data_IF_285304190976
#
_entry.id   IF_285304190976
#
_cell.length_a   1.000
_cell.length_b   1.000
_cell.length_c   1.000
_cell.angle_alpha   90.00
_cell.angle_beta   90.00
_cell.angle_gamma   90.00
#
_symmetry.space_group_name_H-M   'P 1'
#
loop_
_entity.id
_entity.type
_entity.pdbx_description
1 polymer ?
2 non-polymer ?
3 non-polymer ?
4 water ?
#
# COMPACT_ATOMS: atom_id res chain seq x y z
N UNK A 4 21.98 -22.39 -3.69
CA UNK A 4 21.57 -21.00 -4.15
C UNK A 4 20.89 -20.21 -3.01
N UNK A 5 21.45 -19.07 -2.54
CA UNK A 5 21.05 -18.47 -1.27
C UNK A 5 19.68 -17.78 -1.39
N UNK A 6 18.96 -17.69 -0.29
CA UNK A 6 17.64 -17.01 -0.28
C UNK A 6 17.91 -15.52 -0.22
N UNK A 7 17.12 -14.72 -0.94
CA UNK A 7 17.37 -13.29 -0.94
C UNK A 7 17.01 -12.60 0.36
N UNK A 8 17.69 -11.48 0.62
CA UNK A 8 17.48 -10.60 1.79
C UNK A 8 16.69 -9.37 1.35
N UNK A 9 16.70 -9.10 0.03
CA UNK A 9 16.02 -7.93 -0.58
C UNK A 9 15.53 -8.33 -1.98
N UNK A 10 14.32 -7.86 -2.34
CA UNK A 10 13.80 -8.01 -3.71
C UNK A 10 13.41 -6.64 -4.22
N UNK A 11 13.27 -6.54 -5.52
CA UNK A 11 12.70 -5.31 -6.10
C UNK A 11 11.31 -5.64 -6.64
N UNK A 12 10.43 -4.66 -6.44
CA UNK A 12 9.00 -4.77 -6.78
C UNK A 12 8.64 -3.60 -7.69
N UNK A 13 8.07 -3.85 -8.84
CA UNK A 13 7.46 -2.87 -9.75
C UNK A 13 5.97 -2.78 -9.44
N UNK A 14 5.49 -1.56 -9.30
CA UNK A 14 4.07 -1.25 -9.16
C UNK A 14 3.68 -0.38 -10.36
N UNK A 15 2.67 -0.76 -11.12
CA UNK A 15 2.14 0.09 -12.19
C UNK A 15 0.68 0.36 -11.97
N UNK A 16 0.24 1.57 -12.21
CA UNK A 16 -1.17 1.89 -12.24
C UNK A 16 -1.50 2.65 -13.53
N UNK A 17 -2.52 2.20 -14.24
CA UNK A 17 -2.91 2.84 -15.50
C UNK A 17 -4.41 2.78 -15.68
N UNK A 18 -5.04 3.93 -15.76
CA UNK A 18 -6.46 4.00 -16.16
C UNK A 18 -6.44 4.08 -17.70
N UNK A 19 -6.87 3.01 -18.33
CA UNK A 19 -6.71 2.80 -19.80
C UNK A 19 -7.81 3.53 -20.58
N UNK A 20 -8.80 4.11 -19.93
CA UNK A 20 -9.82 4.89 -20.64
C UNK A 20 -10.61 4.06 -21.61
N UNK A 21 -10.78 2.78 -21.31
CA UNK A 21 -11.64 1.86 -22.10
C UNK A 21 -11.12 1.78 -23.54
N UNK A 22 -9.82 1.94 -23.76
CA UNK A 22 -9.18 1.82 -25.08
C UNK A 22 -8.10 0.77 -25.00
N UNK A 23 -7.89 -0.01 -26.05
CA UNK A 23 -6.75 -0.92 -26.10
C UNK A 23 -5.43 -0.17 -26.06
N UNK A 24 -4.40 -0.82 -25.52
CA UNK A 24 -3.10 -0.17 -25.43
C UNK A 24 -2.46 -0.10 -26.80
N UNK A 25 -1.41 0.74 -26.90
CA UNK A 25 -0.64 0.75 -28.13
C UNK A 25 0.22 -0.50 -28.19
N UNK A 26 0.92 -0.67 -29.31
CA UNK A 26 1.68 -1.91 -29.54
C UNK A 26 2.87 -2.08 -28.59
N UNK A 27 3.47 -0.96 -28.18
CA UNK A 27 4.65 -0.96 -27.29
C UNK A 27 4.32 -0.21 -26.00
N UNK A 28 4.55 -0.86 -24.86
CA UNK A 28 4.32 -0.24 -23.51
C UNK A 28 5.54 -0.53 -22.64
N UNK A 29 6.65 -0.91 -23.24
CA UNK A 29 7.87 -1.21 -22.43
C UNK A 29 8.37 -0.04 -21.56
N UNK A 30 8.14 1.21 -21.96
CA UNK A 30 8.58 2.40 -21.19
C UNK A 30 8.00 2.30 -19.77
N UNK A 31 6.77 1.81 -19.65
CA UNK A 31 6.11 1.70 -18.35
C UNK A 31 6.95 0.81 -17.43
N UNK A 32 7.25 -0.41 -17.88
CA UNK A 32 7.98 -1.40 -17.06
C UNK A 32 9.46 -1.01 -16.86
N UNK A 33 10.00 -0.16 -17.72
CA UNK A 33 11.36 0.36 -17.56
C UNK A 33 11.42 1.62 -16.70
N UNK A 34 10.29 2.15 -16.21
CA UNK A 34 10.31 3.37 -15.39
C UNK A 34 10.98 4.51 -16.18
N UNK A 35 10.57 4.70 -17.43
CA UNK A 35 11.07 5.78 -18.31
C UNK A 35 9.96 6.81 -18.54
N UNK A 36 10.33 8.09 -18.52
CA UNK A 36 9.42 9.18 -18.85
C UNK A 36 9.76 10.36 -18.01
N UNK A 37 8.78 10.85 -17.25
CA UNK A 37 8.92 12.01 -16.34
C UNK A 37 9.04 11.51 -14.90
N UNK A 38 9.60 12.34 -14.03
CA UNK A 38 9.65 12.12 -12.61
C UNK A 38 10.95 11.50 -12.20
N UNK A 39 10.88 10.61 -11.21
CA UNK A 39 12.04 9.87 -10.68
C UNK A 39 12.14 8.56 -11.47
N UNK A 40 13.04 8.54 -12.45
CA UNK A 40 13.10 7.48 -13.46
C UNK A 40 14.30 6.56 -13.19
N UNK A 41 14.24 5.40 -13.80
CA UNK A 41 15.23 4.36 -13.58
C UNK A 41 16.40 4.52 -14.54
N UNK A 42 17.60 4.26 -14.05
CA UNK A 42 18.83 4.40 -14.85
C UNK A 42 18.83 3.37 -16.01
N UNK A 43 19.29 3.85 -17.17
CA UNK A 43 19.39 3.02 -18.40
C UNK A 43 20.25 1.77 -18.14
N UNK A 44 21.21 1.86 -17.24
CA UNK A 44 22.11 0.71 -17.00
C UNK A 44 21.37 -0.47 -16.37
N UNK A 45 20.15 -0.25 -15.85
CA UNK A 45 19.32 -1.30 -15.23
C UNK A 45 18.30 -1.91 -16.19
N UNK A 46 18.24 -1.49 -17.44
CA UNK A 46 17.10 -1.86 -18.30
C UNK A 46 16.93 -3.36 -18.47
N UNK A 47 18.02 -4.13 -18.46
CA UNK A 47 17.88 -5.58 -18.72
C UNK A 47 17.68 -6.35 -17.43
N UNK A 48 17.78 -5.69 -16.29
CA UNK A 48 17.73 -6.33 -14.97
C UNK A 48 16.26 -6.49 -14.62
N UNK A 49 15.74 -7.72 -14.50
CA UNK A 49 14.33 -7.87 -14.16
C UNK A 49 14.07 -7.50 -12.70
N UNK A 50 12.91 -6.88 -12.45
CA UNK A 50 12.39 -6.83 -11.08
C UNK A 50 11.98 -8.23 -10.66
N UNK A 51 11.94 -8.50 -9.37
CA UNK A 51 11.55 -9.81 -8.85
C UNK A 51 10.05 -10.04 -9.03
N UNK A 52 9.25 -9.00 -8.78
CA UNK A 52 7.78 -9.05 -8.80
C UNK A 52 7.28 -7.82 -9.56
N UNK A 53 6.37 -8.00 -10.51
CA UNK A 53 5.64 -6.92 -11.21
C UNK A 53 4.17 -6.97 -10.81
N UNK A 54 3.63 -5.87 -10.34
CA UNK A 54 2.22 -5.76 -9.95
C UNK A 54 1.61 -4.68 -10.80
N UNK A 55 0.60 -5.05 -11.57
CA UNK A 55 0.04 -4.18 -12.64
C UNK A 55 -1.44 -3.93 -12.36
N UNK A 56 -1.77 -2.70 -11.94
CA UNK A 56 -3.15 -2.29 -11.65
C UNK A 56 -3.68 -1.52 -12.84
N UNK A 57 -4.82 -1.94 -13.36
CA UNK A 57 -5.51 -1.17 -14.41
C UNK A 57 -6.90 -0.78 -13.95
N UNK A 58 -7.37 0.30 -14.53
CA UNK A 58 -8.75 0.79 -14.35
C UNK A 58 -9.33 1.08 -15.73
N UNK A 59 -10.65 1.01 -15.88
CA UNK A 59 -11.25 1.21 -17.22
C UNK A 59 -10.54 0.31 -18.23
N UNK A 60 -10.24 -0.92 -17.84
CA UNK A 60 -9.50 -1.89 -18.67
C UNK A 60 -10.49 -2.61 -19.58
N UNK A 61 -10.37 -2.46 -20.90
CA UNK A 61 -11.33 -3.09 -21.84
C UNK A 61 -10.94 -4.51 -22.25
N UNK A 62 -9.79 -4.99 -21.91
CA UNK A 62 -9.25 -6.27 -22.41
C UNK A 62 -9.78 -7.42 -21.56
N UNK A 63 -9.77 -8.60 -22.14
CA UNK A 63 -9.97 -9.81 -21.34
C UNK A 63 -8.71 -10.04 -20.50
N UNK A 64 -8.79 -10.91 -19.49
CA UNK A 64 -7.61 -11.31 -18.72
C UNK A 64 -6.56 -11.93 -19.64
N UNK A 65 -7.01 -12.81 -20.55
CA UNK A 65 -6.06 -13.48 -21.44
C UNK A 65 -5.35 -12.46 -22.30
N UNK A 66 -6.10 -11.54 -22.90
CA UNK A 66 -5.51 -10.53 -23.79
C UNK A 66 -4.45 -9.71 -23.04
N UNK A 67 -4.76 -9.27 -21.83
CA UNK A 67 -3.80 -8.41 -21.09
C UNK A 67 -2.61 -9.20 -20.62
N UNK A 68 -2.80 -10.44 -20.14
CA UNK A 68 -1.67 -11.29 -19.74
C UNK A 68 -0.71 -11.52 -20.88
N UNK A 69 -1.25 -11.79 -22.08
CA UNK A 69 -0.45 -11.93 -23.33
C UNK A 69 0.48 -10.72 -23.45
N UNK A 70 -0.11 -9.52 -23.42
CA UNK A 70 0.61 -8.26 -23.68
C UNK A 70 1.66 -8.06 -22.59
N UNK A 71 1.27 -8.30 -21.35
CA UNK A 71 2.20 -8.07 -20.23
C UNK A 71 3.39 -9.02 -20.33
N UNK A 72 3.13 -10.31 -20.44
CA UNK A 72 4.24 -11.30 -20.50
C UNK A 72 5.17 -11.03 -21.69
N UNK A 73 4.61 -10.73 -22.87
CA UNK A 73 5.39 -10.37 -24.08
C UNK A 73 6.31 -9.21 -23.75
N UNK A 74 5.74 -8.12 -23.22
CA UNK A 74 6.48 -6.88 -22.91
C UNK A 74 7.67 -7.20 -21.98
N UNK A 75 7.43 -7.95 -20.91
CA UNK A 75 8.53 -8.29 -19.97
C UNK A 75 9.55 -9.19 -20.67
N UNK A 76 9.08 -10.14 -21.44
CA UNK A 76 10.04 -11.05 -22.11
C UNK A 76 10.89 -10.24 -23.07
N UNK A 77 10.33 -9.28 -23.79
CA UNK A 77 11.14 -8.42 -24.68
C UNK A 77 12.21 -7.64 -23.89
N UNK A 78 11.84 -7.09 -22.73
CA UNK A 78 12.76 -6.25 -21.92
C UNK A 78 13.86 -7.13 -21.33
N UNK A 79 13.48 -8.24 -20.74
CA UNK A 79 14.36 -8.99 -19.79
C UNK A 79 14.83 -10.32 -20.33
N UNK A 80 14.21 -10.85 -21.38
CA UNK A 80 14.46 -12.21 -21.94
C UNK A 80 14.06 -13.27 -20.90
N UNK A 81 13.20 -12.91 -19.95
CA UNK A 81 12.64 -13.83 -18.93
C UNK A 81 11.16 -14.02 -19.17
N UNK A 82 10.70 -15.26 -19.07
CA UNK A 82 9.29 -15.61 -19.14
C UNK A 82 8.73 -15.62 -17.71
N UNK A 83 7.95 -14.60 -17.37
CA UNK A 83 7.47 -14.44 -16.00
C UNK A 83 6.32 -15.41 -15.76
N UNK A 84 6.18 -15.84 -14.52
CA UNK A 84 5.09 -16.71 -14.05
C UNK A 84 3.95 -15.84 -13.53
N UNK A 85 2.73 -16.21 -13.81
CA UNK A 85 1.55 -15.50 -13.28
C UNK A 85 1.26 -15.98 -11.87
N UNK A 86 1.38 -15.13 -10.87
CA UNK A 86 1.07 -15.40 -9.46
C UNK A 86 -0.43 -15.33 -9.27
N UNK A 87 -1.05 -14.27 -9.77
CA UNK A 87 -2.47 -14.03 -9.55
C UNK A 87 -2.97 -12.98 -10.52
N UNK A 88 -4.26 -13.11 -10.84
CA UNK A 88 -4.96 -12.06 -11.61
C UNK A 88 -6.36 -11.98 -11.03
N UNK A 89 -6.87 -10.80 -10.85
CA UNK A 89 -8.23 -10.64 -10.32
C UNK A 89 -8.84 -9.37 -10.90
N UNK A 90 -10.07 -9.48 -11.37
CA UNK A 90 -10.80 -8.40 -12.02
C UNK A 90 -12.15 -8.18 -11.36
N UNK A 91 -12.48 -6.93 -11.08
CA UNK A 91 -13.83 -6.51 -10.66
C UNK A 91 -14.26 -5.51 -11.73
N UNK A 92 -15.28 -5.81 -12.51
CA UNK A 92 -15.77 -4.92 -13.59
C UNK A 92 -14.58 -4.64 -14.52
N UNK A 93 -14.11 -3.41 -14.54
CA UNK A 93 -12.98 -3.04 -15.40
C UNK A 93 -11.76 -2.62 -14.57
N UNK A 94 -11.71 -3.07 -13.32
CA UNK A 94 -10.58 -2.86 -12.38
C UNK A 94 -9.81 -4.14 -12.21
N UNK A 95 -8.53 -4.15 -12.51
CA UNK A 95 -7.80 -5.42 -12.60
C UNK A 95 -6.45 -5.32 -11.93
N UNK A 96 -6.03 -6.38 -11.32
CA UNK A 96 -4.66 -6.54 -10.78
C UNK A 96 -4.04 -7.81 -11.33
N UNK A 97 -2.81 -7.71 -11.81
CA UNK A 97 -1.98 -8.85 -12.26
C UNK A 97 -0.71 -8.86 -11.45
N UNK A 98 -0.32 -10.01 -10.91
CA UNK A 98 1.00 -10.13 -10.27
C UNK A 98 1.81 -11.18 -11.03
N UNK A 99 2.97 -10.78 -11.48
CA UNK A 99 3.92 -11.66 -12.19
C UNK A 99 5.21 -11.74 -11.39
N UNK A 100 5.90 -12.87 -11.44
CA UNK A 100 7.16 -13.04 -10.69
C UNK A 100 8.15 -13.84 -11.51
N UNK A 101 9.44 -13.60 -11.27
CA UNK A 101 10.54 -14.43 -11.85
C UNK A 101 10.22 -15.89 -11.61
N UNK A 102 10.53 -16.78 -12.57
CA UNK A 102 10.30 -18.22 -12.35
C UNK A 102 11.04 -18.79 -11.15
N UNK A 103 12.22 -18.29 -10.85
CA UNK A 103 13.02 -18.74 -9.68
C UNK A 103 12.25 -18.51 -8.38
N UNK A 104 11.24 -17.63 -8.35
CA UNK A 104 10.47 -17.33 -7.12
C UNK A 104 9.26 -18.23 -6.93
N UNK A 105 8.95 -19.09 -7.91
CA UNK A 105 7.69 -19.86 -7.88
C UNK A 105 7.55 -20.66 -6.57
N UNK A 106 8.64 -21.26 -6.10
CA UNK A 106 8.60 -22.12 -4.88
C UNK A 106 8.72 -21.24 -3.62
N UNK A 107 9.01 -19.93 -3.78
CA UNK A 107 9.17 -18.98 -2.63
C UNK A 107 7.82 -18.33 -2.31
N UNK A 108 6.86 -18.49 -3.19
CA UNK A 108 5.55 -17.80 -3.11
C UNK A 108 4.48 -18.78 -2.68
N UNK A 109 3.68 -18.44 -1.70
CA UNK A 109 2.61 -19.32 -1.22
C UNK A 109 1.46 -18.49 -0.67
N UNK A 110 0.39 -19.11 -0.23
CA UNK A 110 -0.71 -18.43 0.47
C UNK A 110 -1.17 -17.28 -0.39
N UNK A 111 -1.47 -17.54 -1.63
CA UNK A 111 -1.93 -16.49 -2.57
C UNK A 111 -3.41 -16.27 -2.30
N UNK A 112 -3.79 -15.02 -2.03
CA UNK A 112 -5.20 -14.60 -1.79
C UNK A 112 -5.58 -13.50 -2.77
N UNK A 113 -6.85 -13.45 -3.17
CA UNK A 113 -7.41 -12.36 -4.00
C UNK A 113 -8.72 -11.98 -3.38
N UNK A 114 -9.11 -10.73 -3.56
CA UNK A 114 -10.44 -10.27 -3.14
C UNK A 114 -10.77 -8.96 -3.84
N UNK A 115 -12.01 -8.55 -3.75
CA UNK A 115 -12.43 -7.24 -4.25
C UNK A 115 -13.43 -6.65 -3.28
N UNK A 116 -13.56 -5.35 -3.37
CA UNK A 116 -14.60 -4.60 -2.66
C UNK A 116 -15.29 -3.70 -3.64
N UNK A 117 -16.62 -3.70 -3.64
CA UNK A 117 -17.46 -2.79 -4.41
C UNK A 117 -17.86 -1.64 -3.53
N UNK A 118 -17.53 -0.40 -3.91
CA UNK A 118 -17.86 0.75 -3.03
C UNK A 118 -19.24 1.31 -3.39
N UNK A 119 -19.77 2.18 -2.54
CA UNK A 119 -21.01 2.91 -2.91
C UNK A 119 -22.27 2.13 -2.60
N UNK A 120 -23.43 2.69 -2.96
CA UNK A 120 -24.79 2.13 -2.67
C UNK A 120 -25.69 2.60 -3.81
N UNK A 121 -26.49 1.69 -4.38
CA UNK A 121 -27.50 1.95 -5.44
C UNK A 121 -26.85 2.69 -6.63
N UNK A 122 -27.16 3.98 -6.81
CA UNK A 122 -26.61 4.91 -7.84
C UNK A 122 -25.09 4.72 -8.00
N UNK A 123 -24.39 4.67 -6.86
CA UNK A 123 -22.90 4.74 -6.76
C UNK A 123 -22.30 3.34 -6.62
N UNK A 124 -23.11 2.28 -6.64
CA UNK A 124 -22.56 0.90 -6.76
C UNK A 124 -22.63 0.48 -8.23
N UNK A 125 -21.51 0.02 -8.78
CA UNK A 125 -21.52 -0.70 -10.07
C UNK A 125 -20.32 -0.42 -10.93
N UNK A 126 -19.46 0.55 -10.56
CA UNK A 126 -18.19 0.55 -11.30
C UNK A 126 -16.92 0.86 -10.49
N UNK A 127 -17.04 1.45 -9.30
CA UNK A 127 -15.87 1.84 -8.45
C UNK A 127 -15.63 0.75 -7.40
N UNK A 128 -14.39 0.64 -6.94
CA UNK A 128 -14.03 -0.29 -5.88
C UNK A 128 -12.58 -0.67 -6.00
N UNK A 129 -12.23 -1.84 -5.53
CA UNK A 129 -10.82 -2.23 -5.46
C UNK A 129 -10.67 -3.70 -5.65
N UNK A 130 -9.52 -4.09 -6.15
CA UNK A 130 -9.10 -5.50 -6.21
C UNK A 130 -7.80 -5.61 -5.43
N UNK A 131 -7.50 -6.76 -4.91
CA UNK A 131 -6.22 -6.96 -4.23
C UNK A 131 -5.72 -8.34 -4.28
N UNK A 132 -4.42 -8.46 -4.02
CA UNK A 132 -3.70 -9.73 -4.01
C UNK A 132 -2.80 -9.72 -2.77
N UNK A 133 -2.68 -10.84 -2.09
CA UNK A 133 -1.64 -11.05 -1.07
C UNK A 133 -0.97 -12.40 -1.22
N UNK A 134 0.25 -12.51 -0.72
CA UNK A 134 0.94 -13.80 -0.71
C UNK A 134 2.06 -13.66 0.28
N UNK A 135 2.68 -14.81 0.55
CA UNK A 135 3.91 -14.91 1.34
C UNK A 135 5.05 -15.06 0.34
N UNK A 136 6.12 -14.34 0.52
CA UNK A 136 7.38 -14.50 -0.20
C UNK A 136 8.35 -14.96 0.88
N UNK A 137 8.72 -16.24 0.88
CA UNK A 137 9.49 -16.81 2.03
C UNK A 137 8.85 -16.33 3.35
N UNK A 138 9.59 -15.65 4.23
CA UNK A 138 9.08 -15.30 5.56
C UNK A 138 8.31 -13.97 5.58
N UNK A 139 8.12 -13.35 4.42
CA UNK A 139 7.62 -11.96 4.32
C UNK A 139 6.23 -11.94 3.68
N UNK A 140 5.28 -11.25 4.29
CA UNK A 140 3.91 -11.13 3.73
C UNK A 140 3.85 -9.85 2.89
N UNK A 141 3.25 -9.94 1.73
CA UNK A 141 3.13 -8.83 0.77
C UNK A 141 1.64 -8.66 0.40
N UNK A 142 1.14 -7.45 0.46
CA UNK A 142 -0.23 -7.13 0.01
C UNK A 142 -0.22 -6.04 -1.02
N UNK A 143 -1.17 -6.08 -1.93
CA UNK A 143 -1.28 -5.17 -3.07
C UNK A 143 -2.72 -4.82 -3.29
N UNK A 144 -3.02 -3.54 -3.38
CA UNK A 144 -4.43 -3.06 -3.56
C UNK A 144 -4.43 -2.12 -4.75
N UNK A 145 -5.28 -2.40 -5.72
CA UNK A 145 -5.58 -1.48 -6.84
C UNK A 145 -6.98 -0.94 -6.67
N UNK A 146 -7.12 0.32 -6.40
CA UNK A 146 -8.46 0.92 -6.20
C UNK A 146 -8.74 1.94 -7.27
N UNK A 147 -9.98 2.00 -7.74
CA UNK A 147 -10.54 3.07 -8.59
C UNK A 147 -11.59 3.78 -7.72
N UNK A 148 -11.26 4.97 -7.20
CA UNK A 148 -12.14 5.66 -6.26
C UNK A 148 -13.05 6.62 -7.04
N UNK A 149 -14.00 7.15 -6.31
CA UNK A 149 -15.02 8.06 -6.86
C UNK A 149 -14.36 9.20 -7.58
N UNK A 150 -14.91 9.57 -8.75
CA UNK A 150 -14.40 10.67 -9.59
C UNK A 150 -15.05 12.00 -9.20
N UNK A 151 -14.43 13.09 -9.63
CA UNK A 151 -15.05 14.41 -9.53
C UNK A 151 -14.36 15.27 -8.51
N UNK A 152 -14.05 16.50 -8.89
CA UNK A 152 -13.29 17.39 -7.99
C UNK A 152 -13.98 17.64 -6.64
N UNK A 153 -15.31 17.61 -6.62
CA UNK A 153 -16.13 17.99 -5.45
C UNK A 153 -16.28 16.80 -4.49
N UNK A 154 -15.78 15.62 -4.84
CA UNK A 154 -16.10 14.39 -4.09
C UNK A 154 -14.89 13.84 -3.32
N UNK A 155 -14.06 14.69 -2.75
CA UNK A 155 -12.95 14.15 -1.96
C UNK A 155 -13.43 13.35 -0.73
N UNK A 156 -14.51 13.78 -0.09
CA UNK A 156 -14.99 13.09 1.14
C UNK A 156 -15.51 11.69 0.74
N UNK A 157 -16.13 11.57 -0.44
CA UNK A 157 -16.56 10.25 -0.95
C UNK A 157 -15.33 9.36 -1.16
N UNK A 158 -14.27 9.89 -1.75
CA UNK A 158 -13.04 9.09 -1.95
C UNK A 158 -12.53 8.61 -0.60
N UNK A 159 -12.53 9.49 0.39
CA UNK A 159 -12.05 9.11 1.73
C UNK A 159 -12.92 7.95 2.28
N UNK A 160 -14.22 8.04 2.07
CA UNK A 160 -15.14 6.97 2.55
C UNK A 160 -14.85 5.69 1.76
N UNK A 161 -14.60 5.84 0.45
CA UNK A 161 -14.28 4.64 -0.35
C UNK A 161 -13.03 3.94 0.22
N UNK A 162 -11.98 4.72 0.50
CA UNK A 162 -10.76 4.20 1.15
C UNK A 162 -11.08 3.41 2.42
N UNK A 163 -11.92 3.98 3.30
CA UNK A 163 -12.21 3.31 4.59
C UNK A 163 -12.97 2.01 4.31
N UNK A 164 -13.94 2.04 3.40
CA UNK A 164 -14.66 0.79 3.06
C UNK A 164 -13.70 -0.28 2.53
N UNK A 165 -12.80 0.08 1.62
CA UNK A 165 -11.87 -0.89 1.05
C UNK A 165 -11.00 -1.48 2.17
N UNK A 166 -10.44 -0.59 2.97
CA UNK A 166 -9.57 -0.90 4.13
C UNK A 166 -10.27 -1.93 5.04
N UNK A 167 -11.56 -1.70 5.31
CA UNK A 167 -12.35 -2.53 6.25
C UNK A 167 -12.66 -3.90 5.66
N UNK A 168 -13.04 -3.92 4.38
CA UNK A 168 -13.77 -5.09 3.86
C UNK A 168 -12.92 -5.96 2.95
N UNK A 169 -11.77 -5.48 2.47
CA UNK A 169 -10.95 -6.32 1.60
C UNK A 169 -10.33 -7.42 2.46
N UNK A 170 -10.56 -8.67 2.10
CA UNK A 170 -10.18 -9.86 2.90
C UNK A 170 -8.95 -10.49 2.27
N UNK A 171 -7.79 -10.04 2.69
CA UNK A 171 -6.50 -10.58 2.20
C UNK A 171 -5.69 -11.00 3.39
N UNK A 172 -4.64 -11.76 3.14
CA UNK A 172 -3.69 -12.17 4.16
C UNK A 172 -4.28 -13.16 5.13
N UNK A 173 -3.64 -13.27 6.30
CA UNK A 173 -3.90 -14.38 7.27
C UNK A 173 -5.21 -14.10 8.02
N UNK A 174 -6.22 -14.93 7.71
CA UNK A 174 -7.55 -14.76 8.35
C UNK A 174 -7.46 -14.96 9.87
N UNK A 175 -6.48 -15.59 10.42
CA UNK A 175 -6.31 -15.71 11.89
C UNK A 175 -6.02 -14.36 12.53
N UNK A 176 -5.57 -13.38 11.73
CA UNK A 176 -5.34 -12.00 12.26
C UNK A 176 -6.64 -11.25 12.34
N UNK A 177 -7.63 -11.81 13.05
CA UNK A 177 -9.03 -11.38 12.96
C UNK A 177 -9.21 -9.94 13.40
N UNK A 178 -8.50 -9.38 14.41
CA UNK A 178 -8.68 -7.97 14.79
C UNK A 178 -8.11 -6.94 13.79
N UNK A 179 -7.35 -7.44 12.83
CA UNK A 179 -6.50 -6.56 11.98
C UNK A 179 -7.06 -6.45 10.58
N UNK A 180 -7.10 -5.24 10.07
CA UNK A 180 -7.42 -4.97 8.67
C UNK A 180 -6.17 -5.04 7.80
N UNK A 181 -6.35 -4.83 6.49
CA UNK A 181 -5.18 -4.97 5.60
C UNK A 181 -4.07 -3.99 5.94
N UNK A 182 -4.34 -2.88 6.64
CA UNK A 182 -3.24 -1.94 6.99
C UNK A 182 -2.32 -2.47 8.08
N UNK A 183 -2.59 -3.65 8.63
CA UNK A 183 -1.69 -4.29 9.60
C UNK A 183 -1.34 -5.72 9.24
N UNK A 184 -1.87 -6.31 8.16
CA UNK A 184 -1.64 -7.75 7.93
C UNK A 184 -0.35 -8.06 7.19
N UNK A 185 0.35 -7.08 6.62
CA UNK A 185 1.49 -7.34 5.73
C UNK A 185 2.75 -6.63 6.17
N UNK A 186 3.86 -7.32 5.95
CA UNK A 186 5.18 -6.72 6.12
C UNK A 186 5.23 -5.46 5.24
N UNK A 187 4.81 -5.59 4.00
CA UNK A 187 4.79 -4.47 3.03
C UNK A 187 3.42 -4.48 2.36
N UNK A 188 2.71 -3.35 2.41
CA UNK A 188 1.43 -3.17 1.72
C UNK A 188 1.60 -2.06 0.71
N UNK A 189 1.26 -2.29 -0.53
CA UNK A 189 1.30 -1.28 -1.61
C UNK A 189 -0.14 -1.00 -2.01
N UNK A 190 -0.53 0.26 -2.03
CA UNK A 190 -1.91 0.68 -2.37
C UNK A 190 -1.81 1.72 -3.49
N UNK A 191 -2.39 1.45 -4.63
CA UNK A 191 -2.20 2.24 -5.85
C UNK A 191 -3.54 2.26 -6.60
N UNK A 192 -3.58 3.06 -7.65
CA UNK A 192 -4.75 3.09 -8.49
C UNK A 192 -5.06 4.47 -8.99
N UNK A 193 -6.22 4.56 -9.68
CA UNK A 193 -6.85 5.86 -9.97
C UNK A 193 -7.62 6.29 -8.74
N UNK A 194 -6.86 6.92 -7.84
CA UNK A 194 -7.44 7.38 -6.58
C UNK A 194 -8.28 8.64 -6.81
N UNK A 195 -8.12 9.32 -7.93
CA UNK A 195 -9.08 10.33 -8.38
C UNK A 195 -9.04 11.62 -7.59
N UNK A 196 -8.07 11.82 -6.70
CA UNK A 196 -7.93 13.14 -6.06
C UNK A 196 -7.40 14.17 -7.04
N UNK A 197 -7.93 15.37 -6.90
CA UNK A 197 -7.72 16.44 -7.87
C UNK A 197 -6.95 17.61 -7.26
N UNK A 198 -6.46 18.46 -8.16
CA UNK A 198 -5.80 19.72 -7.77
C UNK A 198 -6.95 20.71 -7.58
N UNK A 199 -7.18 21.14 -6.35
CA UNK A 199 -8.37 21.96 -5.97
C UNK A 199 -8.00 23.44 -6.13
N UNK A 200 -8.09 23.92 -7.37
CA UNK A 200 -7.90 25.34 -7.72
C UNK A 200 -9.16 25.70 -8.51
N UNK A 201 -9.49 27.02 -8.57
CA UNK A 201 -10.65 27.44 -9.34
C UNK A 201 -10.56 27.05 -10.81
N UNK A 202 -11.70 26.73 -11.42
CA UNK A 202 -11.78 26.23 -12.82
C UNK A 202 -11.29 27.31 -13.81
N UNK A 203 -11.43 28.58 -13.46
CA UNK A 203 -10.96 29.71 -14.31
C UNK A 203 -9.44 29.91 -14.19
N UNK A 204 -8.76 29.16 -13.32
CA UNK A 204 -7.27 29.07 -13.34
C UNK A 204 -6.76 27.96 -14.28
N UNK A 205 -7.59 27.31 -15.07
CA UNK A 205 -7.16 26.17 -15.91
C UNK A 205 -5.96 26.53 -16.77
N UNK A 206 -5.98 27.66 -17.45
CA UNK A 206 -4.91 27.94 -18.42
C UNK A 206 -3.64 28.29 -17.62
N UNK A 207 -3.80 28.89 -16.45
CA UNK A 207 -2.66 29.22 -15.55
C UNK A 207 -2.02 27.90 -15.12
N UNK A 208 -2.85 26.92 -14.75
CA UNK A 208 -2.30 25.60 -14.34
C UNK A 208 -1.51 24.96 -15.50
N UNK A 209 -2.08 24.99 -16.69
CA UNK A 209 -1.41 24.44 -17.88
C UNK A 209 -0.04 25.09 -18.10
N UNK A 210 0.05 26.41 -17.97
CA UNK A 210 1.34 27.11 -18.18
C UNK A 210 2.33 26.71 -17.07
N UNK A 211 1.88 26.49 -15.83
CA UNK A 211 2.78 26.01 -14.77
C UNK A 211 3.35 24.63 -15.13
N UNK A 212 2.46 23.75 -15.64
CA UNK A 212 2.90 22.40 -16.04
C UNK A 212 3.91 22.49 -17.19
N UNK A 213 3.69 23.35 -18.17
CA UNK A 213 4.67 23.53 -19.27
C UNK A 213 6.04 24.01 -18.76
N UNK A 214 6.08 24.77 -17.67
CA UNK A 214 7.30 25.29 -17.04
C UNK A 214 7.89 24.27 -16.08
N UNK A 215 7.24 23.11 -15.95
CA UNK A 215 7.64 22.09 -14.94
C UNK A 215 7.71 22.69 -13.53
N UNK A 216 6.78 23.57 -13.20
CA UNK A 216 6.73 24.23 -11.89
C UNK A 216 5.51 23.64 -11.20
N UNK A 217 5.71 22.58 -10.42
CA UNK A 217 4.58 21.80 -9.83
C UNK A 217 4.27 22.25 -8.42
N UNK A 218 5.07 23.12 -7.77
CA UNK A 218 4.97 23.31 -6.31
C UNK A 218 3.61 23.88 -5.93
N UNK A 219 3.15 24.91 -6.64
CA UNK A 219 1.87 25.60 -6.31
C UNK A 219 0.69 24.74 -6.77
N UNK A 220 0.92 23.72 -7.58
CA UNK A 220 -0.17 22.77 -7.86
C UNK A 220 -0.22 21.68 -6.78
N UNK A 221 0.93 21.10 -6.42
CA UNK A 221 0.98 20.05 -5.37
C UNK A 221 0.46 20.58 -4.04
N UNK A 222 0.66 21.87 -3.75
CA UNK A 222 0.15 22.44 -2.46
C UNK A 222 -1.38 22.42 -2.46
N UNK A 223 -2.04 22.17 -3.59
CA UNK A 223 -3.53 22.07 -3.66
C UNK A 223 -3.99 20.65 -4.02
N UNK A 224 -3.07 19.70 -4.11
CA UNK A 224 -3.49 18.31 -4.40
C UNK A 224 -4.30 17.79 -3.23
N UNK A 225 -5.48 17.26 -3.53
CA UNK A 225 -6.38 16.84 -2.43
C UNK A 225 -5.83 15.66 -1.67
N UNK A 226 -5.13 14.75 -2.31
CA UNK A 226 -4.61 13.59 -1.57
C UNK A 226 -3.54 14.08 -0.57
N UNK A 227 -2.61 14.90 -0.99
CA UNK A 227 -1.61 15.44 -0.04
C UNK A 227 -2.31 16.21 1.08
N UNK A 228 -3.30 17.04 0.80
CA UNK A 228 -3.89 17.88 1.87
C UNK A 228 -4.74 17.01 2.77
N UNK A 229 -5.48 16.04 2.23
CA UNK A 229 -6.28 15.15 3.08
C UNK A 229 -5.37 14.28 3.95
N UNK A 230 -4.24 13.82 3.41
CA UNK A 230 -3.26 13.03 4.17
C UNK A 230 -2.66 13.89 5.29
N UNK A 231 -2.33 15.15 5.01
CA UNK A 231 -1.70 16.02 6.05
C UNK A 231 -2.72 16.26 7.17
N UNK A 232 -4.01 16.30 6.86
CA UNK A 232 -5.08 16.53 7.87
C UNK A 232 -5.54 15.21 8.47
N UNK A 233 -4.88 14.09 8.18
CA UNK A 233 -5.17 12.76 8.74
C UNK A 233 -6.59 12.34 8.43
N UNK A 234 -7.06 12.63 7.23
CA UNK A 234 -8.42 12.24 6.78
C UNK A 234 -8.41 10.93 6.03
N UNK A 235 -7.25 10.46 5.54
CA UNK A 235 -7.14 9.31 4.64
C UNK A 235 -5.69 8.83 4.61
N UNK A 236 -5.47 7.57 4.33
CA UNK A 236 -4.12 7.00 4.16
C UNK A 236 -3.25 7.33 5.38
N UNK A 237 -3.81 7.26 6.55
CA UNK A 237 -2.97 7.47 7.75
C UNK A 237 -1.87 6.41 7.82
N UNK A 238 -0.64 6.87 8.06
CA UNK A 238 0.54 6.01 8.25
C UNK A 238 1.02 5.36 6.96
N UNK A 239 0.57 5.83 5.81
CA UNK A 239 1.17 5.46 4.49
C UNK A 239 2.20 6.48 4.07
N UNK A 240 3.10 6.04 3.20
CA UNK A 240 4.15 6.88 2.57
C UNK A 240 3.81 7.07 1.08
N UNK A 241 4.32 8.16 0.49
CA UNK A 241 4.29 8.37 -0.95
C UNK A 241 5.59 9.08 -1.28
N UNK A 242 6.22 8.68 -2.37
CA UNK A 242 7.42 9.38 -2.89
C UNK A 242 7.01 10.77 -3.39
N UNK A 243 7.93 11.73 -3.33
CA UNK A 243 7.65 13.06 -3.85
C UNK A 243 7.31 12.96 -5.32
N UNK A 244 6.29 13.70 -5.75
CA UNK A 244 5.82 13.79 -7.13
C UNK A 244 6.67 14.80 -7.90
N UNK A 245 7.30 14.38 -8.99
CA UNK A 245 8.19 15.26 -9.80
C UNK A 245 7.82 15.10 -11.27
N UNK A 246 6.64 14.58 -11.57
CA UNK A 246 6.11 14.38 -12.94
C UNK A 246 4.87 15.24 -13.07
N UNK A 247 4.53 15.56 -14.30
CA UNK A 247 3.33 16.35 -14.60
C UNK A 247 2.08 15.57 -14.23
N UNK A 248 0.98 16.30 -13.96
CA UNK A 248 -0.31 15.65 -13.78
C UNK A 248 -0.57 14.62 -14.88
N UNK A 249 -1.18 13.49 -14.49
CA UNK A 249 -1.35 12.34 -15.39
C UNK A 249 -2.75 12.30 -16.01
N UNK A 250 -3.56 13.27 -15.70
CA UNK A 250 -4.98 13.36 -16.15
C UNK A 250 -5.27 14.85 -16.26
N UNK A 251 -6.18 15.28 -17.14
CA UNK A 251 -6.85 14.57 -18.21
C UNK A 251 -6.31 15.01 -19.57
N UNK A 252 -5.74 14.09 -20.33
CA UNK A 252 -5.10 14.37 -21.64
C UNK A 252 -6.09 14.13 -22.78
N UNK A 253 -5.94 14.92 -23.84
CA UNK A 253 -6.44 14.53 -25.17
C UNK A 253 -5.74 13.24 -25.56
N UNK A 254 -6.46 12.28 -26.10
CA UNK A 254 -5.84 11.03 -26.56
C UNK A 254 -4.97 11.26 -27.80
N UNK A 255 -3.97 10.41 -27.93
CA UNK A 255 -3.07 10.26 -29.11
C UNK A 255 -2.02 11.37 -29.15
N UNK A 256 -2.02 12.28 -28.19
CA UNK A 256 -0.88 13.18 -27.94
C UNK A 256 -0.66 13.26 -26.43
N UNK A 257 0.40 13.93 -25.96
CA UNK A 257 0.44 14.40 -24.54
C UNK A 257 0.57 15.92 -24.49
N UNK A 258 0.28 16.59 -25.60
CA UNK A 258 0.56 18.04 -25.71
C UNK A 258 -0.61 18.86 -25.15
N UNK A 259 -1.76 18.24 -24.93
CA UNK A 259 -2.98 18.94 -24.53
C UNK A 259 -3.67 18.25 -23.35
N UNK A 260 -3.96 19.07 -22.36
CA UNK A 260 -4.87 18.75 -21.26
C UNK A 260 -6.28 19.12 -21.69
N UNK A 261 -7.19 18.16 -21.66
CA UNK A 261 -8.60 18.33 -22.02
C UNK A 261 -9.37 18.53 -20.73
N UNK A 262 -9.52 19.74 -20.29
CA UNK A 262 -10.11 20.03 -18.97
C UNK A 262 -11.53 20.59 -19.00
N UNK A 263 -11.97 21.09 -20.17
CA UNK A 263 -13.25 21.84 -20.28
C UNK A 263 -14.44 20.89 -20.08
N UNK A 264 -15.57 21.42 -19.61
CA UNK A 264 -16.78 20.59 -19.38
C UNK A 264 -17.38 20.20 -20.74
N UNK A 265 -17.85 18.97 -20.84
CA UNK A 265 -18.45 18.39 -22.06
C UNK A 265 -19.61 17.49 -21.65
N UNK A 266 -20.56 17.22 -22.57
CA UNK A 266 -21.62 16.27 -22.22
C UNK A 266 -21.00 14.93 -21.77
N UNK A 267 -19.93 14.50 -22.44
CA UNK A 267 -19.25 13.22 -22.14
C UNK A 267 -18.69 13.23 -20.70
N UNK A 268 -18.43 14.40 -20.11
CA UNK A 268 -17.92 14.48 -18.70
C UNK A 268 -19.04 14.78 -17.72
N UNK A 269 -20.32 14.71 -18.10
CA UNK A 269 -21.40 15.10 -17.21
C UNK A 269 -21.36 16.59 -16.94
N UNK A 270 -20.82 17.36 -17.87
CA UNK A 270 -20.63 18.81 -17.74
C UNK A 270 -19.78 19.15 -16.51
N UNK A 271 -18.75 18.33 -16.30
CA UNK A 271 -17.74 18.50 -15.21
C UNK A 271 -16.42 18.98 -15.83
N UNK A 272 -15.75 19.90 -15.13
CA UNK A 272 -14.37 20.29 -15.45
C UNK A 272 -13.46 19.21 -14.89
N UNK A 273 -12.41 18.92 -15.62
CA UNK A 273 -11.33 18.01 -15.18
C UNK A 273 -10.00 18.76 -15.26
N UNK A 274 -9.77 19.63 -14.31
CA UNK A 274 -8.48 20.35 -14.25
C UNK A 274 -7.37 19.33 -14.09
N UNK A 275 -6.20 19.60 -14.67
CA UNK A 275 -5.06 18.69 -14.58
C UNK A 275 -4.85 18.28 -13.13
N UNK A 276 -4.69 16.97 -12.95
CA UNK A 276 -4.63 16.36 -11.62
C UNK A 276 -3.72 15.13 -11.59
N UNK A 277 -3.22 14.86 -10.39
CA UNK A 277 -2.46 13.62 -10.13
C UNK A 277 -3.43 12.54 -9.62
N UNK A 278 -4.25 12.04 -10.54
CA UNK A 278 -5.27 11.00 -10.16
C UNK A 278 -4.58 9.69 -9.79
N UNK A 279 -3.45 9.40 -10.39
CA UNK A 279 -2.88 8.04 -10.50
C UNK A 279 -1.67 7.90 -9.59
N UNK A 280 -1.75 7.08 -8.55
CA UNK A 280 -0.83 7.22 -7.42
C UNK A 280 -0.39 5.87 -6.91
N UNK A 281 0.75 5.84 -6.21
CA UNK A 281 1.27 4.64 -5.53
C UNK A 281 1.70 5.05 -4.14
N UNK A 282 1.13 4.42 -3.15
CA UNK A 282 1.46 4.62 -1.74
C UNK A 282 1.86 3.28 -1.13
N UNK A 283 2.52 3.31 0.02
CA UNK A 283 2.88 2.05 0.69
C UNK A 283 2.91 2.21 2.20
N UNK A 284 2.87 1.10 2.87
CA UNK A 284 3.00 1.08 4.34
C UNK A 284 3.72 -0.21 4.67
N UNK A 285 4.86 -0.12 5.32
CA UNK A 285 5.62 -1.29 5.73
C UNK A 285 5.72 -1.31 7.25
N UNK A 286 5.89 -2.49 7.82
CA UNK A 286 6.10 -2.59 9.28
C UNK A 286 7.30 -1.75 9.68
N UNK A 287 7.32 -1.31 10.97
CA UNK A 287 8.39 -0.48 11.48
C UNK A 287 9.76 -1.14 11.30
N UNK A 288 10.75 -0.36 10.83
CA UNK A 288 12.18 -0.74 10.74
C UNK A 288 12.37 -1.88 9.76
N UNK A 289 11.44 -2.07 8.81
CA UNK A 289 11.73 -2.97 7.68
C UNK A 289 12.26 -2.10 6.53
N UNK A 290 13.29 -2.55 5.85
CA UNK A 290 13.85 -1.85 4.68
C UNK A 290 12.80 -1.74 3.56
N UNK A 291 12.54 -0.50 3.14
CA UNK A 291 11.73 -0.27 1.92
C UNK A 291 12.20 1.05 1.38
N UNK A 292 12.64 1.07 0.14
CA UNK A 292 13.18 2.29 -0.50
C UNK A 292 12.57 2.43 -1.88
N UNK A 293 11.88 3.53 -2.11
CA UNK A 293 11.38 3.85 -3.47
C UNK A 293 12.54 4.22 -4.40
N UNK A 294 12.66 3.47 -5.49
CA UNK A 294 13.74 3.65 -6.50
C UNK A 294 13.26 4.50 -7.68
N UNK A 295 11.94 4.55 -7.95
CA UNK A 295 11.39 5.28 -9.11
C UNK A 295 9.95 5.63 -8.80
N UNK A 296 9.49 6.76 -9.31
CA UNK A 296 8.09 7.18 -9.20
C UNK A 296 7.87 8.19 -10.29
N UNK A 297 7.12 7.81 -11.32
CA UNK A 297 7.00 8.70 -12.48
C UNK A 297 5.91 8.30 -13.42
N UNK A 298 5.82 8.96 -14.54
CA UNK A 298 4.80 8.64 -15.55
C UNK A 298 5.48 8.47 -16.89
N UNK A 299 4.86 7.68 -17.77
CA UNK A 299 5.37 7.55 -19.13
C UNK A 299 4.88 8.73 -19.95
N UNK A 300 5.63 9.00 -20.99
CA UNK A 300 5.36 10.09 -21.94
C UNK A 300 4.90 9.63 -23.32
N UNK A 301 5.08 8.35 -23.65
CA UNK A 301 4.90 7.84 -25.04
C UNK A 301 3.59 7.05 -25.20
N UNK A 302 2.92 6.69 -24.10
CA UNK A 302 1.73 5.80 -24.14
C UNK A 302 0.51 6.73 -24.07
N UNK A 303 -0.22 6.87 -25.19
CA UNK A 303 -1.18 7.99 -25.39
C UNK A 303 -2.59 7.51 -25.74
N UNK A 304 -2.89 6.23 -25.60
CA UNK A 304 -4.23 5.68 -25.99
C UNK A 304 -5.31 6.10 -24.99
N UNK A 305 -4.93 6.44 -23.76
CA UNK A 305 -5.88 6.83 -22.74
C UNK A 305 -5.83 8.31 -22.43
N UNK A 306 -6.83 8.80 -21.75
CA UNK A 306 -6.80 10.18 -21.22
C UNK A 306 -5.98 10.27 -19.91
N UNK A 307 -5.48 9.13 -19.41
CA UNK A 307 -4.46 9.10 -18.34
C UNK A 307 -3.14 8.60 -18.90
N UNK A 308 -2.01 9.04 -18.34
CA UNK A 308 -0.72 8.38 -18.55
C UNK A 308 -0.51 7.33 -17.48
N UNK A 309 0.14 6.22 -17.85
CA UNK A 309 0.58 5.23 -16.86
C UNK A 309 1.53 5.84 -15.84
N UNK A 310 1.47 5.32 -14.63
CA UNK A 310 2.36 5.66 -13.52
C UNK A 310 3.09 4.41 -13.10
N UNK A 311 4.39 4.55 -12.84
CA UNK A 311 5.25 3.48 -12.33
C UNK A 311 5.86 3.88 -11.00
N UNK A 312 6.09 2.90 -10.15
CA UNK A 312 6.89 3.07 -8.95
C UNK A 312 7.66 1.78 -8.76
N UNK A 313 8.90 1.87 -8.31
CA UNK A 313 9.66 0.65 -7.96
C UNK A 313 10.24 0.79 -6.58
N UNK A 314 10.45 -0.37 -5.96
CA UNK A 314 10.87 -0.44 -4.57
C UNK A 314 11.87 -1.55 -4.37
N UNK A 315 12.85 -1.29 -3.50
CA UNK A 315 13.71 -2.34 -2.90
C UNK A 315 13.13 -2.65 -1.51
N UNK A 316 12.68 -3.90 -1.30
CA UNK A 316 11.95 -4.31 -0.11
C UNK A 316 12.70 -5.44 0.60
N UNK A 317 12.91 -5.26 1.89
CA UNK A 317 13.51 -6.30 2.73
C UNK A 317 12.61 -7.50 2.82
N UNK A 318 13.21 -8.70 2.73
CA UNK A 318 12.51 -9.99 2.89
C UNK A 318 13.36 -10.86 3.81
N UNK A 319 12.68 -11.79 4.44
CA UNK A 319 13.33 -12.75 5.33
C UNK A 319 13.12 -14.17 4.85
N UNK A 320 13.96 -15.08 5.34
CA UNK A 320 13.95 -16.52 4.99
C UNK A 320 12.79 -17.23 5.70
N UNK A 321 12.49 -18.46 5.26
CA UNK A 321 11.58 -19.39 5.98
C UNK A 321 12.42 -20.19 6.98
N UNK A 322 12.59 -19.70 8.20
CA UNK A 322 13.52 -20.22 9.24
C UNK A 322 13.09 -21.56 9.84
N UNK A 323 14.05 -22.50 9.93
CA UNK A 323 13.90 -23.82 10.63
C UNK A 323 15.04 -23.97 11.65
N UNK A 324 14.68 -24.28 12.90
CA UNK A 324 15.67 -24.71 13.92
C UNK A 324 15.35 -26.15 14.37
N UNK A 325 16.24 -26.67 15.21
CA UNK A 325 16.07 -27.97 15.93
C UNK A 325 14.76 -27.90 16.72
N UNK A 326 14.39 -26.71 17.23
CA UNK A 326 13.17 -26.50 18.06
C UNK A 326 12.02 -26.05 17.15
N UNK A 327 11.70 -24.75 17.08
CA UNK A 327 10.60 -24.27 16.25
C UNK A 327 11.00 -24.31 14.76
N UNK A 328 10.05 -24.35 13.81
CA UNK A 328 8.61 -24.53 14.08
C UNK A 328 8.14 -25.89 14.64
N UNK A 329 7.00 -25.87 15.32
CA UNK A 329 6.28 -27.02 15.89
C UNK A 329 6.48 -27.19 17.36
N UNK A 330 7.24 -26.28 17.95
CA UNK A 330 7.44 -26.15 19.42
C UNK A 330 8.00 -24.75 19.69
N UNK A 331 8.05 -24.38 20.96
CA UNK A 331 8.70 -23.12 21.42
C UNK A 331 10.22 -23.37 21.55
N UNK A 332 10.99 -22.29 21.67
CA UNK A 332 12.45 -22.34 21.91
C UNK A 332 12.67 -21.59 23.23
N UNK A 333 12.69 -22.30 24.35
CA UNK A 333 12.62 -21.72 25.72
C UNK A 333 13.83 -20.82 25.99
N UNK A 334 14.77 -20.70 25.05
CA UNK A 334 15.90 -19.72 25.13
C UNK A 334 15.40 -18.33 24.71
N UNK A 335 14.19 -18.23 24.16
CA UNK A 335 13.55 -16.96 23.73
C UNK A 335 12.42 -16.51 24.64
N UNK A 336 12.30 -15.19 24.86
CA UNK A 336 11.13 -14.61 25.54
C UNK A 336 10.97 -13.12 25.20
N UNK A 337 9.72 -12.70 25.19
CA UNK A 337 9.35 -11.27 25.03
C UNK A 337 8.52 -10.83 26.23
N UNK A 338 9.06 -9.87 26.97
CA UNK A 338 8.39 -9.28 28.15
C UNK A 338 8.02 -7.84 27.82
N UNK A 339 6.75 -7.47 28.08
CA UNK A 339 6.25 -6.07 28.09
C UNK A 339 6.15 -5.56 29.52
N UNK A 340 6.92 -4.51 29.86
CA UNK A 340 6.94 -3.84 31.18
C UNK A 340 6.20 -2.50 31.09
N UNK A 341 5.43 -2.15 32.13
CA UNK A 341 4.99 -0.74 32.39
C UNK A 341 4.25 -0.25 31.14
N UNK A 342 3.40 -1.09 30.59
CA UNK A 342 2.72 -0.73 29.34
C UNK A 342 1.40 -0.05 29.67
N UNK A 343 1.03 0.89 28.82
CA UNK A 343 -0.32 1.48 28.93
C UNK A 343 -0.80 1.89 27.56
N UNK A 344 -2.10 1.75 27.41
CA UNK A 344 -2.80 2.29 26.23
C UNK A 344 -3.50 3.60 26.60
N UNK A 345 -3.50 4.53 25.68
CA UNK A 345 -4.28 5.78 25.80
C UNK A 345 -5.34 5.72 24.72
N UNK A 346 -6.63 5.80 25.06
CA UNK A 346 -7.67 5.61 24.03
C UNK A 346 -8.55 6.83 23.96
N UNK A 347 -8.97 7.18 22.75
CA UNK A 347 -9.88 8.32 22.50
C UNK A 347 -11.34 7.99 22.83
N UNK A 348 -11.69 6.75 23.11
CA UNK A 348 -13.08 6.31 23.43
C UNK A 348 -13.70 6.98 24.67
N UNK A 349 -15.02 7.09 24.65
CA UNK A 349 -15.81 7.48 25.85
C UNK A 349 -16.24 6.24 26.63
N UNK A 350 -16.17 5.05 26.01
CA UNK A 350 -16.60 3.77 26.63
C UNK A 350 -15.92 3.61 27.99
N UNK A 351 -16.55 2.89 28.92
CA UNK A 351 -15.94 2.58 30.24
C UNK A 351 -15.90 1.05 30.47
N UNK A 352 -16.03 0.21 29.43
CA UNK A 352 -15.70 -1.24 29.50
C UNK A 352 -14.27 -1.40 30.07
N UNK A 353 -13.97 -2.58 30.61
CA UNK A 353 -12.58 -3.02 30.80
C UNK A 353 -12.04 -3.44 29.42
N UNK A 354 -10.73 -3.41 29.29
CA UNK A 354 -10.04 -3.81 28.03
C UNK A 354 -8.98 -4.85 28.33
N UNK A 355 -8.71 -5.71 27.34
CA UNK A 355 -7.61 -6.68 27.33
C UNK A 355 -6.86 -6.53 26.01
N UNK A 356 -5.66 -7.08 25.98
CA UNK A 356 -4.79 -7.04 24.77
C UNK A 356 -4.80 -8.41 24.12
N UNK A 357 -4.61 -8.43 22.81
CA UNK A 357 -4.18 -9.64 22.08
C UNK A 357 -2.86 -9.34 21.39
N UNK A 358 -1.92 -10.29 21.49
CA UNK A 358 -0.61 -10.20 20.83
C UNK A 358 -0.61 -11.24 19.72
N UNK A 359 -0.41 -10.81 18.48
CA UNK A 359 -0.40 -11.71 17.32
C UNK A 359 0.93 -11.60 16.60
N UNK A 360 1.53 -12.73 16.29
CA UNK A 360 2.77 -12.71 15.52
C UNK A 360 3.06 -14.11 15.01
N UNK A 361 3.63 -14.16 13.80
CA UNK A 361 4.17 -15.39 13.17
C UNK A 361 5.21 -16.06 14.08
N UNK A 362 5.87 -15.29 14.96
CA UNK A 362 6.91 -15.84 15.85
C UNK A 362 6.26 -16.59 17.03
N UNK A 363 4.94 -16.54 17.19
CA UNK A 363 4.20 -17.26 18.25
C UNK A 363 3.46 -18.45 17.65
N UNK A 364 3.23 -19.49 18.44
CA UNK A 364 2.46 -20.66 17.95
C UNK A 364 1.02 -20.23 17.73
N UNK A 365 0.51 -19.34 18.57
CA UNK A 365 -0.84 -18.75 18.43
C UNK A 365 -0.91 -17.44 19.22
N UNK A 366 -1.98 -16.68 19.00
CA UNK A 366 -2.06 -15.33 19.62
C UNK A 366 -2.22 -15.51 21.13
N UNK A 367 -1.88 -14.45 21.85
CA UNK A 367 -1.87 -14.46 23.36
C UNK A 367 -2.80 -13.37 23.82
N UNK A 368 -3.72 -13.72 24.72
CA UNK A 368 -4.73 -12.78 25.30
C UNK A 368 -4.31 -12.42 26.72
N UNK A 369 -4.13 -11.13 27.00
CA UNK A 369 -3.73 -10.61 28.33
C UNK A 369 -4.95 -10.68 29.27
N UNK A 370 -4.64 -10.41 30.54
CA UNK A 370 -5.63 -10.04 31.57
C UNK A 370 -6.14 -8.64 31.24
N UNK A 371 -7.25 -8.28 31.86
CA UNK A 371 -7.81 -6.92 31.76
C UNK A 371 -6.84 -5.93 32.39
N UNK A 372 -6.74 -4.75 31.79
CA UNK A 372 -5.96 -3.65 32.36
C UNK A 372 -6.75 -2.89 33.40
N UNK A 373 -6.10 -1.90 34.00
CA UNK A 373 -6.65 -0.98 35.02
C UNK A 373 -6.93 0.38 34.41
N UNK A 374 -8.21 0.74 34.32
CA UNK A 374 -8.66 2.03 33.74
C UNK A 374 -8.39 3.16 34.73
N UNK A 375 -7.81 4.26 34.26
CA UNK A 375 -7.78 5.54 35.01
C UNK A 375 -8.26 6.62 34.04
N UNK A 376 -8.64 7.79 34.56
CA UNK A 376 -8.98 9.02 33.78
C UNK A 376 -7.68 9.79 33.54
N UNK A 377 -7.34 10.06 32.27
CA UNK A 377 -6.24 10.96 31.85
C UNK A 377 -6.63 12.43 32.07
N UNK A 378 -5.65 13.28 32.41
CA UNK A 378 -5.83 14.70 32.77
C UNK A 378 -6.76 15.40 31.74
N UNK A 379 -6.49 15.23 30.43
CA UNK A 379 -7.14 16.02 29.34
C UNK A 379 -8.37 15.26 28.79
N UNK A 380 -8.99 14.36 29.57
CA UNK A 380 -10.34 13.81 29.29
C UNK A 380 -10.34 12.45 28.61
N UNK A 381 -9.21 11.70 28.57
CA UNK A 381 -9.05 10.45 27.77
C UNK A 381 -9.09 9.22 28.69
N UNK A 382 -9.11 8.03 28.10
CA UNK A 382 -8.98 6.81 28.92
C UNK A 382 -7.52 6.32 28.88
N UNK A 383 -6.94 6.03 30.03
CA UNK A 383 -5.62 5.39 30.17
C UNK A 383 -5.89 4.00 30.70
N UNK A 384 -5.42 3.00 30.00
CA UNK A 384 -5.58 1.60 30.44
C UNK A 384 -4.20 1.10 30.82
N UNK A 385 -3.96 0.84 32.10
CA UNK A 385 -2.63 0.42 32.60
C UNK A 385 -2.56 -1.11 32.66
N UNK A 386 -1.45 -1.69 32.20
CA UNK A 386 -1.21 -3.15 32.26
C UNK A 386 -0.13 -3.50 33.28
N UNK A 387 0.63 -2.51 33.72
CA UNK A 387 1.71 -2.66 34.70
C UNK A 387 2.73 -3.69 34.24
N UNK A 388 2.93 -4.72 35.06
CA UNK A 388 3.88 -5.83 34.84
C UNK A 388 3.06 -7.13 34.78
N UNK A 389 1.75 -7.00 34.51
CA UNK A 389 0.77 -8.10 34.48
C UNK A 389 0.82 -8.85 33.13
N UNK A 390 1.47 -8.31 32.08
CA UNK A 390 1.31 -8.87 30.70
C UNK A 390 1.98 -10.24 30.61
N UNK A 391 1.36 -11.20 29.87
CA UNK A 391 1.91 -12.54 29.72
C UNK A 391 3.28 -12.49 29.03
N UNK A 392 4.22 -13.33 29.46
CA UNK A 392 5.56 -13.44 28.81
C UNK A 392 5.35 -14.19 27.51
N UNK A 393 5.77 -13.66 26.34
CA UNK A 393 5.49 -14.31 25.05
C UNK A 393 6.65 -15.26 24.76
N UNK A 394 6.31 -16.43 24.24
CA UNK A 394 7.26 -17.54 24.02
C UNK A 394 7.39 -17.79 22.53
N UNK A 395 8.45 -17.22 21.90
CA UNK A 395 8.62 -17.36 20.46
C UNK A 395 9.06 -18.78 20.13
N UNK A 396 8.77 -19.18 18.89
CA UNK A 396 8.96 -20.55 18.36
C UNK A 396 10.44 -20.77 18.10
N UNK A 397 11.17 -19.67 17.90
CA UNK A 397 12.61 -19.70 17.53
C UNK A 397 13.30 -18.61 18.33
N UNK A 398 14.46 -18.87 18.89
CA UNK A 398 15.17 -17.95 19.82
C UNK A 398 16.35 -17.27 19.12
N UNK A 399 16.78 -17.75 17.94
CA UNK A 399 17.95 -17.25 17.20
C UNK A 399 17.69 -15.77 16.95
N UNK A 400 18.61 -14.87 17.33
CA UNK A 400 18.41 -13.44 17.16
C UNK A 400 18.36 -13.07 15.68
N UNK A 401 19.03 -13.79 14.78
CA UNK A 401 18.94 -13.54 13.31
C UNK A 401 17.48 -13.66 12.82
N UNK A 402 16.68 -14.43 13.53
CA UNK A 402 15.25 -14.59 13.19
C UNK A 402 14.48 -13.58 14.02
N UNK A 403 14.64 -13.60 15.35
CA UNK A 403 13.66 -12.94 16.25
C UNK A 403 13.74 -11.42 16.07
N UNK A 404 14.91 -10.83 15.84
CA UNK A 404 15.06 -9.37 15.76
C UNK A 404 14.40 -8.85 14.49
N UNK A 405 14.08 -9.73 13.55
CA UNK A 405 13.37 -9.34 12.30
C UNK A 405 11.86 -9.43 12.43
N UNK A 406 11.32 -9.82 13.57
CA UNK A 406 9.88 -10.10 13.72
C UNK A 406 9.16 -8.85 14.21
N UNK A 407 7.84 -8.95 14.25
CA UNK A 407 6.93 -7.87 14.68
C UNK A 407 5.82 -8.47 15.51
N UNK A 408 5.34 -7.69 16.50
CA UNK A 408 4.17 -8.06 17.32
C UNK A 408 3.05 -7.11 16.98
N UNK A 409 1.94 -7.66 16.48
CA UNK A 409 0.71 -6.88 16.31
C UNK A 409 -0.03 -6.90 17.65
N UNK A 410 -0.60 -5.74 18.01
CA UNK A 410 -1.35 -5.58 19.28
C UNK A 410 -2.73 -5.08 18.93
N UNK A 411 -3.73 -5.73 19.50
CA UNK A 411 -5.13 -5.25 19.49
C UNK A 411 -5.54 -5.01 20.93
N UNK A 412 -6.21 -3.90 21.17
CA UNK A 412 -6.86 -3.68 22.49
C UNK A 412 -8.35 -3.84 22.29
N UNK A 413 -8.91 -4.79 23.04
CA UNK A 413 -10.31 -5.22 22.87
C UNK A 413 -11.14 -4.98 24.13
N UNK A 414 -12.40 -4.61 23.89
CA UNK A 414 -13.43 -4.48 24.96
C UNK A 414 -13.75 -5.85 25.57
N UNK A 415 -13.66 -5.98 26.88
CA UNK A 415 -14.15 -7.21 27.58
C UNK A 415 -15.65 -7.41 27.35
N UNK A 416 -16.43 -6.33 27.16
CA UNK A 416 -17.92 -6.42 27.06
C UNK A 416 -18.32 -6.93 25.67
N UNK A 417 -17.61 -6.56 24.61
CA UNK A 417 -18.04 -6.84 23.20
C UNK A 417 -17.00 -7.69 22.47
N UNK A 418 -15.77 -7.80 22.99
CA UNK A 418 -14.62 -8.44 22.29
C UNK A 418 -14.34 -7.75 20.94
N UNK A 419 -14.72 -6.63 20.84
CA UNK A 419 -14.42 -5.87 19.60
C UNK A 419 -13.12 -5.08 19.82
N UNK A 420 -12.28 -4.98 18.77
CA UNK A 420 -11.03 -4.17 18.82
C UNK A 420 -11.36 -2.68 18.80
N UNK A 421 -10.78 -1.95 19.73
CA UNK A 421 -10.84 -0.48 19.77
C UNK A 421 -9.56 0.12 19.16
N UNK A 422 -8.52 -0.68 18.92
CA UNK A 422 -7.28 -0.15 18.35
C UNK A 422 -6.31 -1.27 18.06
N UNK A 423 -5.58 -1.06 16.97
CA UNK A 423 -4.57 -2.01 16.44
C UNK A 423 -3.29 -1.26 16.15
N UNK A 424 -2.17 -1.89 16.46
CA UNK A 424 -0.85 -1.35 16.13
C UNK A 424 0.19 -2.43 16.02
N UNK A 425 1.42 -2.04 15.81
CA UNK A 425 2.52 -2.96 15.53
C UNK A 425 3.80 -2.48 16.19
N UNK A 426 4.50 -3.41 16.81
CA UNK A 426 5.82 -3.18 17.50
C UNK A 426 6.90 -3.97 16.78
N UNK A 427 7.98 -3.35 16.36
CA UNK A 427 9.16 -4.08 15.82
C UNK A 427 9.97 -4.71 16.98
N UNK A 428 10.51 -5.89 16.73
CA UNK A 428 11.54 -6.49 17.63
C UNK A 428 12.97 -6.17 17.19
N UNK A 429 13.15 -5.27 16.23
CA UNK A 429 14.47 -4.81 15.76
C UNK A 429 15.02 -3.82 16.80
N UNK A 430 15.46 -4.35 17.95
CA UNK A 430 15.83 -3.52 19.11
C UNK A 430 17.29 -3.11 19.07
N UNK A 431 17.62 -2.06 19.80
CA UNK A 431 19.02 -1.61 19.94
C UNK A 431 19.83 -2.55 20.83
N UNK A 432 19.19 -3.41 21.61
CA UNK A 432 19.79 -4.25 22.66
C UNK A 432 18.85 -5.36 23.04
N UNK A 433 19.37 -6.52 23.47
CA UNK A 433 18.60 -7.60 24.10
C UNK A 433 18.90 -7.59 25.60
N UNK A 434 18.05 -8.26 26.35
CA UNK A 434 18.19 -8.43 27.82
C UNK A 434 18.21 -7.04 28.47
N UNK A 435 17.57 -6.06 27.84
CA UNK A 435 17.65 -4.62 28.20
C UNK A 435 16.24 -4.02 28.08
N UNK A 436 15.76 -3.29 29.08
CA UNK A 436 14.41 -2.69 29.02
C UNK A 436 14.53 -1.49 28.08
N UNK A 437 13.70 -1.46 27.04
CA UNK A 437 13.78 -0.42 25.99
C UNK A 437 12.39 0.11 25.69
N UNK A 438 12.26 1.42 25.42
CA UNK A 438 10.95 1.98 25.13
C UNK A 438 10.36 1.38 23.84
N UNK A 439 9.06 1.14 23.88
CA UNK A 439 8.31 0.77 22.65
C UNK A 439 7.11 1.69 22.53
N UNK A 440 6.59 1.77 21.31
CA UNK A 440 5.48 2.69 20.98
C UNK A 440 4.83 2.20 19.70
N UNK A 441 3.51 2.31 19.65
CA UNK A 441 2.79 2.33 18.35
C UNK A 441 1.56 3.22 18.51
N UNK A 442 1.18 3.94 17.47
CA UNK A 442 -0.17 4.51 17.41
C UNK A 442 -1.17 3.33 17.28
N UNK A 443 -2.39 3.55 17.70
CA UNK A 443 -3.47 2.56 17.54
C UNK A 443 -4.49 3.13 16.59
N UNK A 444 -4.96 2.31 15.67
CA UNK A 444 -6.02 2.72 14.75
C UNK A 444 -7.13 1.69 14.78
N UNK A 445 -8.30 2.11 14.31
CA UNK A 445 -9.42 1.18 14.10
C UNK A 445 -10.12 1.68 12.86
N UNK A 446 -10.42 0.77 11.94
CA UNK A 446 -10.95 1.15 10.60
C UNK A 446 -10.01 2.21 10.00
N UNK A 447 -8.71 2.10 10.26
CA UNK A 447 -7.69 2.97 9.66
C UNK A 447 -7.63 4.36 10.24
N UNK A 448 -8.48 4.71 11.22
CA UNK A 448 -8.44 6.04 11.85
C UNK A 448 -7.81 5.95 13.23
N UNK A 449 -7.17 7.04 13.66
CA UNK A 449 -6.47 7.06 14.96
C UNK A 449 -7.46 6.90 16.11
N UNK A 450 -7.19 5.97 17.00
CA UNK A 450 -8.05 5.78 18.20
C UNK A 450 -7.26 5.85 19.49
N UNK A 451 -5.94 5.96 19.41
CA UNK A 451 -5.14 5.97 20.63
C UNK A 451 -3.70 5.61 20.40
N UNK A 452 -3.04 5.24 21.46
CA UNK A 452 -1.60 4.92 21.46
C UNK A 452 -1.31 3.79 22.44
N UNK A 453 -0.24 3.05 22.18
CA UNK A 453 0.26 2.02 23.12
C UNK A 453 1.74 2.30 23.30
N UNK A 454 2.17 2.34 24.56
CA UNK A 454 3.57 2.66 24.92
C UNK A 454 3.96 1.83 26.15
N UNK A 455 5.26 1.61 26.32
CA UNK A 455 5.77 0.96 27.51
C UNK A 455 7.18 0.59 27.22
N UNK A 456 7.63 -0.52 27.82
CA UNK A 456 8.98 -1.02 27.59
C UNK A 456 8.89 -2.48 27.21
N UNK A 457 9.95 -2.94 26.56
CA UNK A 457 10.10 -4.34 26.14
C UNK A 457 11.46 -4.83 26.67
N UNK A 458 11.53 -6.08 26.83
CA UNK A 458 12.79 -6.78 27.20
C UNK A 458 12.78 -8.06 26.37
N UNK A 459 13.68 -8.21 25.47
CA UNK A 459 13.76 -9.35 24.54
C UNK A 459 14.97 -10.23 24.89
N UNK A 460 14.69 -11.51 25.12
CA UNK A 460 15.72 -12.57 25.30
C UNK A 460 15.84 -13.36 24.00
N UNK A 461 17.05 -13.45 23.45
CA UNK A 461 17.36 -14.33 22.32
C UNK A 461 18.35 -15.36 22.83
N UNK A 462 18.67 -16.32 21.98
CA UNK A 462 19.68 -17.38 22.27
C UNK A 462 21.09 -16.79 22.37
N UNK A 463 21.34 -15.53 22.01
CA UNK A 463 22.71 -14.94 22.06
C UNK A 463 22.84 -13.92 23.20
X LIG B 1 5.29 8.23 21.68
X LIG B 1 6.81 6.40 23.50
X LIG B 1 7.29 6.82 22.26
X LIG B 1 6.62 7.82 21.34
X LIG B 1 4.47 9.10 20.89
X LIG B 1 3.24 9.49 21.42
X LIG B 1 3.89 10.29 18.91
X LIG B 1 9.34 6.09 20.77
X LIG B 1 4.79 9.50 19.58
X LIG B 1 8.43 6.05 22.00
X LIG B 1 7.67 5.45 23.99
X LIG B 1 2.39 10.28 20.68
X LIG B 1 2.74 10.64 19.46
X LIG B 1 8.63 5.27 23.06
X LIG B 1 7.14 8.19 20.35
X LIG C 1 8.04 10.06 23.22
X LIG C 1 10.13 7.93 23.95
X LIG C 1 10.35 8.95 23.02
X LIG C 1 9.27 9.91 22.48
X LIG C 1 6.93 10.91 22.77
X LIG C 1 5.79 11.01 23.55
X LIG C 1 5.79 12.41 21.25
X LIG C 1 12.47 9.75 21.69
X LIG C 1 6.90 11.64 21.57
X LIG C 1 11.70 8.87 22.68
X LIG C 1 11.33 7.27 24.17
X LIG C 1 4.72 11.79 23.17
X LIG C 1 4.75 12.45 22.03
X LIG C 1 12.25 7.84 23.38
X LIG C 1 9.40 10.52 21.46
X LIG D 1 9.02 -10.26 7.88
X LIG D 1 9.90 -10.49 6.69
X LIG D 1 9.74 -8.91 8.67
X LIG D 1 9.43 -11.45 9.15
X LIG E 1 3.45 -10.80 11.65
X LIG E 1 4.19 -11.75 12.60
X LIG E 1 1.81 -11.52 11.52
X LIG E 1 3.03 -9.42 12.62
X LIG F 1 1.54 1.54 13.35
X LIG F 1 0.94 0.28 12.67
X LIG F 1 1.79 2.68 12.04
X LIG F 1 3.24 1.16 13.70
#
# INVERSE_FOLDING_TARGET
SMEQPEPDMITIFIGTWNMGNAPPPKKITSWFLSKGQGKTRDDSADYIPHDIYVIGTQEDPLSEKEWLEILKHSLQEITSVTFKTVAIHTLWNIRIVVLAKPEHENRISHICTDNVKTGIANTLGNKGAVGVSFMFNGTSLGFVNSHLTSGSEKKLRRNQNYMNILRFLALGDKKLSPFNITHRFTHLFWFGDLNYRVDLPTWEAETIIQKIKQQQYADLLSHDQLLTERREQKVFLHFEEEEITFAPTYRFERLTRDKYAYTKQKATGMKYNLPSWCDRVLWKSYPLVHVVCQSYGSTSDIMTSDHSPVFATFEAGVTSQFVSKNGPGTVDSQGQIEFLRCYATLKTKSQTKFYLEFHSSCLESFVKSQEGENEEGSEGELVVKFGETLPKLKPIISDPEYLLDQHILISIKSSDSDESYGEGCIALRLEATETQLPIYTPLTHHGELTGHFQGEIKLQTSQ
NU4 N1 C4 C5 C6 C7 C8 C10 C1 C11 C2 C3 C9 N2 O1 O2
NU4 N1 C4 C5 C6 C7 C8 C10 C1 C11 C2 C3 C9 N2 O1 O2
DMS S O C1 C2
DMS S O C1 C2
DMS S O C1 C2
#
